data_IF_463679369178
#
_entry.id   IF_463679369178
#
_cell.length_a   1.000
_cell.length_b   1.000
_cell.length_c   1.000
_cell.angle_alpha   90.00
_cell.angle_beta   90.00
_cell.angle_gamma   90.00
#
_symmetry.space_group_name_H-M   'P 1'
#
loop_
_entity.id
_entity.type
_entity.pdbx_description
1 polymer ?
#
# COMPACT_ATOMS: atom_id res chain seq x y z
N UNK A 1 3.62 2.68 39.89
CA UNK A 1 1.97 1.92 40.38
C UNK A 1 1.19 2.83 39.40
N UNK A 2 0.86 2.33 38.20
CA UNK A 2 0.14 2.83 36.80
C UNK A 2 -1.19 2.05 36.92
N UNK A 3 -2.57 2.96 37.53
CA UNK A 3 -3.89 2.43 37.48
C UNK A 3 -4.10 2.46 36.37
N UNK A 4 -5.03 1.64 35.94
CA UNK A 4 -5.61 1.90 34.74
C UNK A 4 -7.59 2.27 35.22
N UNK A 5 -7.91 3.28 34.86
CA UNK A 5 -9.10 3.55 35.70
C UNK A 5 -10.09 2.53 34.13
N UNK A 6 -10.81 2.14 34.64
CA UNK A 6 -11.76 1.25 33.36
C UNK A 6 -13.01 2.39 33.37
N UNK A 7 -13.12 2.62 31.72
CA UNK A 7 -14.32 3.63 31.67
C UNK A 7 -15.04 2.86 30.50
N UNK A 8 -16.33 2.02 31.39
CA UNK A 8 -17.15 1.64 30.43
C UNK A 8 -17.83 2.21 29.64
N UNK A 9 -17.90 2.51 27.95
CA UNK A 9 -18.29 3.80 27.50
C UNK A 9 -19.75 2.97 26.88
N UNK A 10 -20.76 3.28 27.86
CA UNK A 10 -22.44 2.62 27.20
C UNK A 10 -22.25 3.20 26.08
N UNK A 11 -21.92 2.42 24.95
CA UNK A 11 -22.34 3.17 23.55
C UNK A 11 -24.30 2.66 22.91
N UNK A 12 -24.77 3.11 22.91
CA UNK A 12 -26.02 3.61 22.68
C UNK A 12 -26.50 3.09 20.90
N UNK A 13 -26.20 2.13 20.56
CA UNK A 13 -26.51 1.68 19.08
C UNK A 13 -27.76 2.32 18.96
N UNK A 14 -27.68 3.64 18.48
CA UNK A 14 -28.82 3.89 17.07
C UNK A 14 -28.51 3.46 15.63
N UNK A 15 -29.16 2.11 15.07
CA UNK A 15 -29.23 1.52 14.33
C UNK A 15 -29.13 2.46 13.00
N UNK A 16 -28.41 3.07 11.99
CA UNK A 16 -28.10 3.90 10.51
C UNK A 16 -27.33 2.63 9.86
N UNK A 17 -28.31 2.82 7.89
CA UNK A 17 -27.67 1.76 7.88
C UNK A 17 -26.26 1.62 7.60
N UNK A 18 -25.54 0.57 7.86
CA UNK A 18 -24.31 0.51 8.06
C UNK A 18 -24.19 0.26 6.31
N UNK A 19 -23.77 2.07 5.67
CA UNK A 19 -22.74 2.20 4.50
C UNK A 19 -21.68 0.72 4.56
N UNK A 20 -21.68 -0.15 4.07
CA UNK A 20 -20.49 -0.97 3.94
C UNK A 20 -19.39 -0.22 3.69
N UNK A 21 -18.48 0.40 4.60
CA UNK A 21 -17.48 1.07 4.12
C UNK A 21 -16.40 -0.09 3.97
N UNK A 22 -16.26 -0.44 2.53
CA UNK A 22 -15.05 -0.96 1.82
C UNK A 22 -13.84 -0.78 2.58
N UNK A 23 -13.59 -1.77 3.79
CA UNK A 23 -12.23 -1.46 4.13
C UNK A 23 -11.41 -1.96 3.91
N UNK A 24 -10.26 -1.29 3.39
CA UNK A 24 -9.66 -2.07 2.35
C UNK A 24 -8.87 -2.86 3.49
N UNK A 25 -8.90 -4.15 2.55
CA UNK A 25 -7.97 -5.11 3.24
C UNK A 25 -7.25 -5.43 4.21
N UNK A 26 -7.03 -5.69 5.02
CA UNK A 26 -5.67 -5.18 5.90
C UNK A 26 -4.77 -6.57 5.39
N UNK A 27 -5.11 -7.67 5.09
CA UNK A 27 -4.32 -8.62 4.62
C UNK A 27 -3.08 -8.51 3.21
N UNK A 28 -2.45 -8.86 3.40
CA UNK A 28 -1.21 -8.71 2.34
C UNK A 28 -1.49 -9.40 1.56
N UNK A 29 -2.14 -10.84 1.70
CA UNK A 29 -2.23 -12.03 0.86
C UNK A 29 -3.24 -11.57 -0.39
N UNK A 30 -4.44 -10.50 -0.22
CA UNK A 30 -5.36 -9.38 -1.14
C UNK A 30 -4.72 -9.02 -1.97
N UNK A 31 -3.12 -8.90 -1.83
CA UNK A 31 -2.64 -7.88 -2.67
C UNK A 31 -1.87 -8.37 -4.17
N UNK A 32 -2.09 -9.97 -4.01
CA UNK A 32 -0.80 -10.44 -4.94
C UNK A 32 -1.78 -10.24 -6.69
N UNK A 33 -3.26 -10.25 -6.76
CA UNK A 33 -3.52 -9.96 -7.92
C UNK A 33 -3.20 -8.22 -8.54
N UNK A 34 -3.22 -7.74 -7.48
CA UNK A 34 -2.65 -6.35 -8.04
C UNK A 34 -1.23 -6.24 -7.99
N UNK A 35 -0.32 -6.87 -7.98
CA UNK A 35 1.08 -7.23 -8.62
C UNK A 35 1.19 -7.49 -10.00
N UNK A 36 0.21 -7.94 -10.61
CA UNK A 36 0.00 -8.70 -12.48
C UNK A 36 -0.73 -7.40 -13.04
N UNK A 37 -1.57 -6.42 -12.12
CA UNK A 37 -1.77 -4.64 -12.71
C UNK A 37 -0.87 -4.32 -12.56
N UNK A 38 0.13 -3.97 -11.51
CA UNK A 38 1.40 -3.02 -11.75
C UNK A 38 2.13 -3.39 -12.71
N UNK A 39 2.66 -4.56 -13.04
CA UNK A 39 3.46 -5.47 -14.36
C UNK A 39 2.13 -4.52 -15.88
N UNK A 40 1.35 -4.92 -15.77
CA UNK A 40 1.01 -4.40 -16.81
C UNK A 40 0.96 -2.79 -16.91
N UNK A 41 0.75 -2.23 -16.12
CA UNK A 41 1.02 -0.83 -16.02
C UNK A 41 2.52 -0.46 -16.57
N UNK A 42 3.44 -1.25 -16.14
CA UNK A 42 4.97 -0.97 -16.26
C UNK A 42 4.87 -1.68 -17.47
N UNK A 43 4.54 -2.52 -18.36
CA UNK A 43 4.98 -2.88 -19.70
C UNK A 43 5.19 -1.46 -20.72
N UNK A 44 4.60 -0.32 -20.26
CA UNK A 44 4.86 1.20 -20.90
C UNK A 44 6.49 1.26 -20.82
N UNK A 45 7.00 1.02 -19.59
CA UNK A 45 8.45 1.20 -19.35
C UNK A 45 8.98 -0.32 -18.58
N UNK A 46 9.94 -0.34 -19.97
CA UNK A 46 10.60 -2.18 -20.16
C UNK A 46 11.87 -1.76 -18.92
N UNK A 47 12.38 -1.12 -18.90
CA UNK A 47 13.74 -0.88 -17.65
C UNK A 47 12.68 -1.15 -16.30
N UNK A 48 12.08 -0.01 -16.08
CA UNK A 48 11.17 -0.68 -14.45
C UNK A 48 10.27 -1.93 -14.58
N UNK A 49 10.07 -2.37 -15.26
CA UNK A 49 9.04 -3.53 -15.50
C UNK A 49 10.13 -4.49 -14.83
N UNK A 50 11.78 -4.62 -15.77
CA UNK A 50 12.64 -5.63 -15.53
C UNK A 50 12.97 -5.53 -13.85
N UNK A 51 13.19 -4.23 -13.24
CA UNK A 51 13.74 -3.94 -12.09
C UNK A 51 12.47 -4.54 -11.38
N UNK A 52 11.33 -4.38 -11.16
CA UNK A 52 10.34 -4.67 -10.27
C UNK A 52 10.42 -6.31 -10.62
N UNK A 53 10.49 -6.70 -12.18
CA UNK A 53 10.64 -8.58 -11.87
C UNK A 53 11.66 -9.13 -11.34
N UNK A 54 12.77 -8.38 -11.16
CA UNK A 54 13.93 -8.60 -10.06
C UNK A 54 13.78 -8.84 -9.13
N UNK A 55 12.72 -7.91 -8.04
CA UNK A 55 12.36 -7.85 -6.77
C UNK A 55 11.58 -9.11 -6.39
N UNK A 56 11.91 -9.12 -4.67
CA UNK A 56 11.55 -10.40 -4.88
C UNK A 56 9.85 -10.63 -3.97
N UNK A 57 8.70 -11.44 -4.17
CA UNK A 57 7.65 -11.47 -4.56
C UNK A 57 6.89 -10.62 -3.03
N UNK A 58 7.84 -10.61 -1.81
CA UNK A 58 7.74 -9.58 -0.91
C UNK A 58 7.62 -7.97 -0.90
N UNK A 59 8.25 -8.01 -1.70
CA UNK A 59 8.61 -6.37 -1.80
C UNK A 59 7.65 -6.18 -3.52
N UNK A 60 7.32 -6.65 -4.13
CA UNK A 60 6.25 -6.69 -5.36
C UNK A 60 5.12 -6.46 -4.48
N UNK A 61 4.49 -6.66 -3.45
CA UNK A 61 3.45 -7.01 -2.31
C UNK A 61 3.49 -5.83 -2.38
N UNK A 62 4.45 -5.37 -1.24
CA UNK A 62 4.21 -4.00 -0.33
C UNK A 62 4.30 -3.46 -1.44
N UNK A 63 4.51 -3.01 -2.84
CA UNK A 63 4.31 -1.86 -3.50
C UNK A 63 2.91 -2.19 -4.78
N UNK A 64 2.51 -3.23 -4.32
CA UNK A 64 0.99 -3.45 -5.06
C UNK A 64 0.23 -2.84 -4.05
N UNK A 65 0.32 -3.26 -2.58
CA UNK A 65 -0.29 -2.72 -1.29
C UNK A 65 -0.07 -0.76 -1.36
N UNK A 66 1.09 -0.10 -1.56
CA UNK A 66 1.37 1.07 -1.37
C UNK A 66 0.47 1.70 -2.77
N UNK A 67 0.38 1.09 -3.54
CA UNK A 67 -0.37 2.13 -4.95
C UNK A 67 -2.08 1.91 -4.61
N UNK A 68 -2.71 0.28 -4.70
CA UNK A 68 -3.93 0.10 -4.56
C UNK A 68 -4.56 0.21 -3.20
N UNK A 69 -3.37 0.50 -1.85
CA UNK A 69 -4.32 0.88 -0.38
C UNK A 69 -5.34 2.07 -0.98
N UNK A 70 -4.66 3.36 -1.51
CA UNK A 70 -5.69 4.29 -1.65
C UNK A 70 -6.48 4.17 -2.72
N UNK A 71 -7.98 4.47 -2.31
CA UNK A 71 -9.34 4.07 -2.60
C UNK A 71 -9.63 5.43 -3.80
N UNK A 72 -8.59 6.53 -4.04
CA UNK A 72 -8.88 7.38 -5.11
C UNK A 72 -7.88 6.91 -5.91
N UNK A 73 -8.18 7.02 -7.27
CA UNK A 73 -7.72 6.54 -8.53
C UNK A 73 -6.59 7.84 -8.76
N UNK A 74 -7.09 9.16 -8.85
CA UNK A 74 -5.59 9.92 -8.64
C UNK A 74 -4.59 9.69 -7.76
N UNK A 75 -4.70 9.18 -6.49
CA UNK A 75 -3.85 9.21 -5.21
C UNK A 75 -2.77 8.44 -6.12
N UNK A 76 -3.72 7.02 -6.65
CA UNK A 76 -3.01 5.47 -7.19
C UNK A 76 -2.10 5.93 -8.30
N UNK A 77 -2.24 6.72 -8.86
CA UNK A 77 -1.40 7.07 -9.98
C UNK A 77 -0.46 8.00 -9.14
N UNK A 78 -0.63 9.24 -8.62
CA UNK A 78 0.61 9.75 -7.63
C UNK A 78 1.37 8.90 -7.18
N UNK A 79 1.12 7.65 -6.46
CA UNK A 79 1.63 6.90 -5.44
C UNK A 79 2.52 5.74 -6.62
N UNK A 80 2.21 5.25 -8.25
CA UNK A 80 2.30 4.82 -8.94
C UNK A 80 4.46 5.23 -9.56
N UNK A 81 3.94 6.46 -10.09
CA UNK A 81 4.56 7.70 -10.11
C UNK A 81 5.70 8.09 -9.13
N UNK A 82 5.23 7.82 -8.02
CA UNK A 82 6.37 7.74 -6.97
C UNK A 82 7.03 6.51 -6.81
N UNK A 83 6.22 5.20 -6.84
CA UNK A 83 7.20 4.07 -6.93
C UNK A 83 7.97 3.83 -8.35
N UNK A 84 7.49 4.41 -9.43
CA UNK A 84 8.57 4.57 -10.63
C UNK A 84 9.64 5.13 -10.23
N UNK A 85 10.16 6.48 -9.43
CA UNK A 85 10.94 6.87 -8.84
C UNK A 85 11.90 6.18 -8.15
N UNK A 86 10.99 5.74 -7.05
CA UNK A 86 11.88 4.97 -5.45
C UNK A 86 12.61 4.12 -6.71
N UNK A 87 12.01 3.54 -7.66
CA UNK A 87 12.79 2.08 -8.14
C UNK A 87 13.53 2.16 -8.88
N UNK A 88 13.84 3.69 -9.77
CA UNK A 88 15.00 4.05 -10.40
C UNK A 88 15.88 4.60 -10.11
N UNK A 89 15.63 4.92 -8.25
CA UNK A 89 17.26 5.13 -7.32
C UNK A 89 17.44 3.88 -6.72
N UNK A 90 16.74 2.74 -7.49
CA UNK A 90 17.36 1.63 -7.15
C UNK A 90 16.94 0.88 -5.43
N UNK A 91 15.69 1.45 -5.06
CA UNK A 91 15.23 1.13 -3.93
C UNK A 91 14.14 -0.01 -4.06
N UNK A 92 14.03 -0.65 -3.41
CA UNK A 92 13.04 -1.92 -2.96
C UNK A 92 11.89 -1.95 -2.77
N UNK A 93 11.80 -1.01 -1.76
CA UNK A 93 10.50 -0.20 -1.21
C UNK A 93 10.74 0.81 -0.59
N UNK A 94 9.29 1.52 -0.78
CA UNK A 94 9.48 3.19 0.12
C UNK A 94 9.67 3.42 1.39
N UNK A 95 10.06 2.07 2.28
CA UNK A 95 10.62 2.45 3.47
C UNK A 95 12.05 1.99 3.51
N UNK A 96 12.24 1.32 2.71
CA UNK A 96 14.13 1.78 2.25
C UNK A 96 14.47 3.38 2.00
N UNK A 97 13.71 3.47 1.00
CA UNK A 97 13.65 4.77 0.30
C UNK A 97 13.60 5.86 1.55
N UNK A 98 12.65 5.77 2.73
CA UNK A 98 12.28 6.57 3.66
C UNK A 98 13.30 6.67 4.91
N UNK A 99 13.85 5.41 4.80
CA UNK A 99 14.82 5.32 5.50
C UNK A 99 16.42 6.08 5.32
N UNK A 100 16.61 6.29 3.82
CA UNK A 100 17.87 6.30 3.55
C UNK A 100 17.28 8.14 3.25
N UNK A 101 16.50 8.73 3.53
CA UNK A 101 16.60 10.20 3.18
C UNK A 101 16.28 10.00 4.91
N UNK A 102 16.36 9.83 6.06
CA UNK A 102 16.25 10.18 7.33
C UNK A 102 17.95 10.42 7.86
N UNK A 103 18.81 9.56 7.17
CA UNK A 103 20.34 9.84 7.43
C UNK A 103 20.69 10.86 6.96
#
# INVERSE_FOLDING_TARGET
MVKLDETFTIIGLKFTPIRKKIATSQKVADYTSFVSHLQQQLQAEPTLLTLFETLAPGYQRNWARYVFSAKQQATQTKRFEEMKKILALGYKSKELYLQAQRG
#
